data_IF_095604797206
#
_entry.id   IF_095604797206
#
_cell.length_a   1.000
_cell.length_b   1.000
_cell.length_c   1.000
_cell.angle_alpha   90.00
_cell.angle_beta   90.00
_cell.angle_gamma   90.00
#
_symmetry.space_group_name_H-M   'P 1'
#
loop_
_entity.id
_entity.type
_entity.pdbx_description
1 polymer ?
#
# COMPACT_ATOMS: atom_id res chain seq x y z
N UNK A 1 -3.69 3.41 11.77
CA UNK A 1 -3.27 2.25 10.33
C UNK A 1 -4.68 1.39 10.39
N UNK A 2 -5.38 0.58 11.50
CA UNK A 2 -6.03 -0.44 11.14
C UNK A 2 -7.20 0.41 10.29
N UNK A 3 -7.76 1.51 10.74
CA UNK A 3 -9.28 2.15 10.59
C UNK A 3 -7.87 2.76 8.67
N UNK A 4 -7.28 3.41 8.46
CA UNK A 4 -7.00 3.28 7.04
C UNK A 4 -7.49 2.18 6.13
N UNK A 5 -6.93 0.58 6.66
CA UNK A 5 -6.92 0.04 6.03
C UNK A 5 -8.65 -0.36 5.75
N UNK A 6 -9.54 -0.03 6.89
CA UNK A 6 -11.31 0.12 6.84
C UNK A 6 -11.31 1.16 5.92
N UNK A 7 -11.38 2.06 5.80
CA UNK A 7 -11.65 3.06 4.65
C UNK A 7 -11.17 2.61 3.63
N UNK A 8 -9.76 2.06 3.15
CA UNK A 8 -9.47 1.30 2.21
C UNK A 8 -10.49 0.29 1.36
N UNK A 9 -11.08 -0.46 2.51
CA UNK A 9 -11.86 -2.00 1.58
C UNK A 9 -12.91 -0.63 1.07
N UNK A 10 -13.86 -0.14 1.91
CA UNK A 10 -14.72 0.44 1.68
C UNK A 10 -14.71 1.53 0.30
N UNK A 11 -13.30 2.07 0.26
CA UNK A 11 -12.95 2.59 -0.73
C UNK A 11 -13.13 1.74 -2.56
N UNK A 12 -12.21 0.47 -2.15
CA UNK A 12 -12.33 -0.20 -2.96
C UNK A 12 -13.51 -0.98 -3.72
N UNK A 13 -14.65 -1.47 -2.48
CA UNK A 13 -15.91 -2.02 -2.64
C UNK A 13 -17.10 -0.78 -3.12
N UNK A 14 -16.29 0.26 -2.71
CA UNK A 14 -17.77 1.61 -3.75
C UNK A 14 -16.99 2.18 -5.34
N UNK A 15 -15.48 1.78 -5.45
CA UNK A 15 -14.72 2.52 -6.52
C UNK A 15 -14.95 1.09 -7.57
N UNK A 16 -14.63 0.44 -7.04
CA UNK A 16 -13.75 -0.70 -7.50
C UNK A 16 -13.96 -2.23 -7.22
N UNK A 17 -15.65 -2.97 -7.27
CA UNK A 17 -16.30 -3.95 -6.53
C UNK A 17 -15.05 -5.53 -7.23
N UNK A 18 -15.03 -5.21 -8.51
CA UNK A 18 -14.47 -6.22 -9.00
C UNK A 18 -12.90 -6.75 -8.75
N UNK A 19 -12.26 -5.64 -8.03
CA UNK A 19 -10.90 -6.29 -7.64
C UNK A 19 -11.24 -7.13 -6.24
N UNK A 20 -12.21 -6.99 -5.49
CA UNK A 20 -11.99 -7.57 -4.54
C UNK A 20 -11.99 -9.25 -5.03
N UNK A 21 -13.43 -9.86 -5.81
CA UNK A 21 -13.21 -10.55 -6.64
C UNK A 21 -12.04 -10.98 -7.20
N UNK A 22 -11.19 -10.39 -7.73
CA UNK A 22 -9.96 -11.24 -8.14
C UNK A 22 -8.53 -11.22 -7.37
N UNK A 23 -8.62 -10.86 -5.95
CA UNK A 23 -7.68 -10.75 -4.99
C UNK A 23 -6.81 -9.38 -5.43
N UNK A 24 -6.43 -8.59 -3.63
CA UNK A 24 -5.58 -7.68 -4.21
C UNK A 24 -4.19 -8.09 -2.73
N UNK A 25 -3.37 -7.87 -4.03
CA UNK A 25 -1.83 -7.59 -3.47
C UNK A 25 -1.91 -6.53 -3.03
N UNK A 26 -1.38 -6.50 -1.62
CA UNK A 26 -0.82 -5.18 -0.95
C UNK A 26 0.51 -4.86 -0.89
N UNK A 27 0.98 -4.53 -1.68
CA UNK A 27 2.72 -4.03 -1.21
C UNK A 27 2.60 -2.66 -0.41
N UNK A 28 3.54 -2.83 0.78
CA UNK A 28 3.58 -1.87 1.62
C UNK A 28 5.40 -1.84 2.03
N UNK A 29 5.54 -0.41 2.06
CA UNK A 29 7.07 0.02 2.33
C UNK A 29 8.32 -0.43 4.25
N UNK A 30 6.41 -0.13 4.84
CA UNK A 30 6.31 -0.56 6.46
C UNK A 30 7.70 -0.92 7.05
N UNK A 31 8.91 -0.94 6.92
CA UNK A 31 9.73 -1.31 7.50
C UNK A 31 9.89 -1.02 9.20
N UNK A 32 8.88 -0.96 9.84
CA UNK A 32 8.95 -0.41 11.02
C UNK A 32 8.84 -1.51 12.39
N UNK A 33 9.19 -1.60 13.06
CA UNK A 33 9.97 -2.59 14.12
C UNK A 33 9.15 -3.32 14.85
N UNK A 34 7.71 -2.52 14.90
CA UNK A 34 6.60 -3.48 15.26
C UNK A 34 5.39 -3.58 14.37
N UNK A 35 5.94 -4.73 13.48
CA UNK A 35 4.65 -5.57 12.78
C UNK A 35 3.70 -6.16 14.31
N UNK A 36 2.97 -5.28 14.37
CA UNK A 36 1.64 -6.13 15.53
C UNK A 36 1.08 -7.23 14.83
N UNK A 37 1.01 -8.09 15.39
CA UNK A 37 0.43 -9.53 14.70
C UNK A 37 -1.59 -9.21 14.84
N UNK A 38 -2.15 -8.40 15.06
CA UNK A 38 -3.13 -7.44 14.99
C UNK A 38 -3.39 -6.59 13.41
N UNK A 39 -2.06 -5.89 13.39
CA UNK A 39 -2.09 -5.17 11.30
C UNK A 39 -2.11 -6.47 10.47
N UNK A 40 -0.95 -7.73 10.43
CA UNK A 40 -0.80 -8.78 9.57
C UNK A 40 -2.39 -9.49 9.13
N UNK A 41 -2.66 -9.81 10.18
CA UNK A 41 -4.31 -10.29 10.62
C UNK A 41 -5.41 -9.67 9.91
N UNK A 42 -5.46 -8.15 10.09
CA UNK A 42 -6.12 -7.39 9.51
C UNK A 42 -5.83 -7.28 8.06
N UNK A 43 -4.71 -7.54 7.47
CA UNK A 43 -4.86 -7.30 6.03
C UNK A 43 -4.71 -8.85 5.44
N UNK A 44 -4.54 -9.87 5.68
CA UNK A 44 -4.88 -11.03 5.66
C UNK A 44 -6.86 -10.93 5.48
N UNK A 45 -7.20 -10.51 6.01
CA UNK A 45 -8.82 -10.83 6.70
C UNK A 45 -9.48 -9.48 5.29
N UNK A 46 -8.77 -9.02 4.70
CA UNK A 46 -8.80 -7.98 3.89
C UNK A 46 -8.87 -8.22 2.02
N UNK A 47 -8.30 -10.01 2.08
CA UNK A 47 -8.53 -10.70 0.88
C UNK A 47 -6.91 -10.47 0.36
N UNK A 48 -6.24 -9.48 1.01
CA UNK A 48 -4.81 -9.26 0.82
C UNK A 48 -3.23 -9.92 0.94
N UNK A 49 -2.97 -10.79 -0.12
CA UNK A 49 -1.58 -11.32 0.41
C UNK A 49 -0.79 -10.14 0.74
N UNK A 50 -0.26 -10.08 1.99
CA UNK A 50 1.12 -9.38 1.49
C UNK A 50 2.26 -9.48 0.94
N UNK A 51 2.75 -9.16 -0.02
CA UNK A 51 3.95 -9.20 -0.31
C UNK A 51 5.09 -9.14 0.61
N UNK A 52 5.81 -10.48 0.86
CA UNK A 52 6.94 -10.39 1.99
C UNK A 52 7.98 -9.67 1.41
N UNK A 53 8.02 -8.08 1.22
CA UNK A 53 9.77 -7.19 0.94
C UNK A 53 10.61 -8.40 1.89
N UNK A 54 11.58 -8.10 2.26
CA UNK A 54 13.12 -8.24 2.37
C UNK A 54 12.91 -6.73 3.02
N UNK A 55 13.64 -6.91 4.68
CA UNK A 55 13.26 -5.81 5.41
C UNK A 55 14.82 -5.19 4.63
N UNK A 56 14.08 -3.86 4.65
CA UNK A 56 15.07 -3.04 3.46
C UNK A 56 15.49 -2.72 1.99
N UNK A 57 14.62 -3.24 1.31
CA UNK A 57 14.62 -3.09 -0.19
C UNK A 57 14.08 -1.37 -0.48
N UNK A 58 14.31 -0.50 -0.19
CA UNK A 58 13.45 0.52 -0.82
C UNK A 58 13.56 1.20 -2.12
N UNK A 59 14.84 0.23 -2.47
CA UNK A 59 14.00 0.58 -4.04
C UNK A 59 13.24 -0.71 -4.88
N UNK A 60 12.92 -1.50 -3.88
CA UNK A 60 11.84 -2.47 -4.67
C UNK A 60 10.44 -2.41 -4.69
N UNK A 61 9.94 -1.35 -3.85
CA UNK A 61 8.78 -0.81 -3.71
C UNK A 61 8.49 0.00 -5.36
N UNK A 62 7.65 -0.12 -6.49
CA UNK A 62 7.48 0.78 -7.63
C UNK A 62 6.88 2.11 -7.12
N UNK A 63 6.37 2.86 -5.88
CA UNK A 63 5.69 3.88 -5.14
C UNK A 63 7.41 4.43 -5.64
N UNK A 64 8.29 3.91 -4.42
CA UNK A 64 9.54 4.60 -4.49
C UNK A 64 10.32 5.24 -5.80
N UNK A 65 10.48 4.30 -6.75
CA UNK A 65 10.87 4.51 -7.93
C UNK A 65 10.36 5.26 -9.18
N UNK A 66 8.78 4.70 -8.95
CA UNK A 66 7.87 5.59 -10.25
C UNK A 66 7.83 6.67 -9.76
N UNK A 67 6.82 6.34 -8.53
CA UNK A 67 5.54 7.71 -8.14
C UNK A 67 6.03 8.71 -7.76
N UNK A 68 6.84 8.32 -6.52
CA UNK A 68 7.65 9.36 -5.86
C UNK A 68 8.67 10.68 -6.75
N UNK A 69 8.85 10.33 -7.25
CA UNK A 69 9.77 10.93 -7.92
C UNK A 69 8.81 11.88 -8.98
N UNK A 70 8.06 11.16 -9.95
CA UNK A 70 7.14 12.01 -10.43
C UNK A 70 6.64 12.92 -10.42
N UNK A 71 6.04 12.52 -8.76
CA UNK A 71 5.48 13.57 -8.06
C UNK A 71 6.23 14.55 -7.42
N UNK A 72 8.11 14.59 -7.42
CA UNK A 72 8.81 15.38 -6.70
C UNK A 72 8.45 16.38 -8.07
N UNK A 73 8.91 15.68 -9.13
CA UNK A 73 8.99 16.66 -10.47
C UNK A 73 8.16 17.44 -10.75
N UNK A 74 6.77 17.05 -10.93
CA UNK A 74 5.54 17.82 -10.58
C UNK A 74 5.10 18.83 -10.07
N UNK A 75 5.52 18.90 -8.48
CA UNK A 75 5.53 20.06 -7.61
C UNK A 75 6.35 21.07 -7.96
N UNK A 76 8.14 20.65 -8.39
CA UNK A 76 8.86 21.31 -8.30
C UNK A 76 8.41 22.35 -10.02
N UNK A 77 8.02 21.67 -10.77
CA UNK A 77 7.25 22.51 -12.11
C UNK A 77 6.21 23.37 -11.74
N UNK A 78 5.62 22.90 -11.25
CA UNK A 78 3.74 23.64 -10.79
C UNK A 78 4.67 25.07 -9.77
N UNK A 79 5.20 25.12 -9.03
CA UNK A 79 6.07 25.59 -8.61
C UNK A 79 7.51 26.86 -8.89
N UNK A 80 7.41 26.91 -10.01
CA UNK A 80 7.87 27.84 -10.84
C UNK A 80 6.51 29.38 -11.57
#
# INVERSE_FOLDING_TARGET
MIYTLNKLKNAIRCKKPRLLSRGVILSDDYAGPNTTRNRKEHIRRLVCERLDDPAYSTDLAPSDFHLIPALKSALSEAMK
#
